data_IF_433539820346
#
_entry.id   IF_433539820346
#
_cell.length_a   1.000
_cell.length_b   1.000
_cell.length_c   1.000
_cell.angle_alpha   90.00
_cell.angle_beta   90.00
_cell.angle_gamma   90.00
#
_symmetry.space_group_name_H-M   'P 1'
#
loop_
_entity.id
_entity.type
_entity.pdbx_description
1 polymer ?
#
# COMPACT_ATOMS: atom_id res chain seq x y z
N UNK A 1 27.33 13.57 22.11
CA UNK A 1 26.25 13.41 20.89
C UNK A 1 26.48 15.31 20.28
N UNK A 2 26.83 15.13 19.36
CA UNK A 2 26.91 16.94 18.35
C UNK A 2 25.51 17.31 18.58
N UNK A 3 25.80 18.84 19.01
CA UNK A 3 24.38 19.59 19.57
C UNK A 3 23.60 19.93 18.46
N UNK A 4 22.19 19.37 18.33
CA UNK A 4 21.22 19.86 17.73
C UNK A 4 21.20 21.14 17.56
N UNK A 5 21.67 21.71 16.07
CA UNK A 5 21.63 22.93 15.59
C UNK A 5 20.03 23.50 15.17
N UNK A 6 19.25 24.22 15.69
CA UNK A 6 17.95 24.85 15.21
C UNK A 6 17.77 24.11 14.01
N UNK A 7 16.60 23.08 13.40
CA UNK A 7 16.22 22.95 12.40
C UNK A 7 16.74 23.85 11.41
N UNK A 8 17.04 23.69 9.93
CA UNK A 8 17.17 24.90 9.11
C UNK A 8 15.99 25.07 8.48
N UNK A 9 15.55 25.93 8.37
CA UNK A 9 14.34 26.25 7.37
C UNK A 9 14.16 25.32 6.27
N UNK A 10 13.21 24.49 5.84
CA UNK A 10 13.47 23.69 4.54
C UNK A 10 12.62 24.62 3.84
N UNK A 11 13.10 24.96 2.45
CA UNK A 11 12.23 25.59 1.29
C UNK A 11 11.24 24.47 0.73
N UNK A 12 9.86 24.95 0.58
CA UNK A 12 8.74 23.97 0.06
C UNK A 12 9.53 23.83 -1.15
N UNK A 13 9.79 25.09 -1.79
CA UNK A 13 10.43 24.64 -3.32
C UNK A 13 11.16 23.44 -3.22
N UNK A 14 12.27 23.83 -2.45
CA UNK A 14 13.39 23.29 -2.60
C UNK A 14 13.48 21.39 -2.74
N UNK A 15 12.06 21.40 -1.16
CA UNK A 15 11.99 20.00 -0.87
C UNK A 15 10.72 19.31 -2.45
N UNK A 16 10.29 20.57 -3.33
CA UNK A 16 9.43 20.36 -4.00
C UNK A 16 10.14 19.54 -5.51
N UNK A 17 11.07 20.35 -5.70
CA UNK A 17 12.10 20.13 -6.84
C UNK A 17 13.21 18.70 -6.42
N UNK A 18 13.12 18.30 -5.32
CA UNK A 18 14.26 17.22 -4.95
C UNK A 18 13.07 15.84 -5.27
N UNK A 19 11.76 16.42 -4.92
CA UNK A 19 10.30 15.18 -4.86
C UNK A 19 9.94 15.43 -6.64
N UNK A 20 10.56 15.99 -7.48
CA UNK A 20 10.00 15.59 -8.89
C UNK A 20 10.03 13.99 -9.26
N UNK A 21 11.34 13.40 -8.95
CA UNK A 21 11.14 11.48 -8.94
C UNK A 21 9.93 10.68 -8.80
N UNK A 22 9.03 11.54 -8.11
CA UNK A 22 7.65 10.69 -7.61
C UNK A 22 6.95 11.36 -8.94
N UNK A 23 6.55 11.98 -9.53
CA UNK A 23 5.80 12.42 -10.80
C UNK A 23 6.80 11.56 -12.28
N UNK A 24 8.14 11.41 -12.00
CA UNK A 24 8.20 9.99 -13.01
C UNK A 24 7.63 8.81 -13.26
N UNK A 25 7.55 8.54 -11.75
CA UNK A 25 7.18 7.12 -11.57
C UNK A 25 5.58 7.59 -12.00
N UNK A 26 4.88 8.48 -11.65
CA UNK A 26 3.27 8.81 -11.88
C UNK A 26 3.60 8.86 -13.34
N UNK A 27 4.01 9.51 -14.20
CA UNK A 27 3.90 9.10 -15.73
C UNK A 27 4.15 7.60 -16.41
N UNK A 28 5.35 7.07 -15.58
CA UNK A 28 5.36 5.77 -16.22
C UNK A 28 4.13 4.77 -15.95
N UNK A 29 3.55 4.95 -14.69
CA UNK A 29 2.47 4.31 -14.74
C UNK A 29 0.81 4.58 -15.41
N UNK A 30 1.32 6.00 -15.76
CA UNK A 30 0.37 6.23 -16.68
C UNK A 30 0.26 5.68 -18.38
N UNK A 31 1.62 5.58 -18.96
CA UNK A 31 2.02 5.23 -20.34
C UNK A 31 1.79 3.68 -19.94
N UNK A 32 1.72 2.76 -18.73
CA UNK A 32 1.48 1.77 -18.48
C UNK A 32 0.01 1.44 -18.74
N UNK A 33 -0.53 1.99 -18.38
CA UNK A 33 -2.03 2.35 -18.73
C UNK A 33 -2.57 1.92 -19.80
N UNK A 34 -1.78 2.47 -21.41
CA UNK A 34 -2.42 2.27 -22.46
C UNK A 34 -1.69 0.57 -22.98
N UNK A 35 -1.51 0.18 -22.09
CA UNK A 35 -1.12 -1.42 -22.07
C UNK A 35 -2.08 -2.37 -22.15
N UNK A 36 -3.41 -1.71 -21.34
CA UNK A 36 -4.44 -1.84 -20.83
C UNK A 36 -5.84 -1.97 -22.19
N UNK A 37 -5.16 -1.75 -23.44
CA UNK A 37 -6.00 -1.16 -24.81
C UNK A 37 -6.40 -2.75 -25.13
N UNK A 38 -5.52 -3.59 -25.37
CA UNK A 38 -6.42 -4.96 -26.05
C UNK A 38 -7.40 -5.80 -24.84
N UNK A 39 -7.04 -5.62 -23.35
CA UNK A 39 -8.80 -6.06 -22.73
C UNK A 39 -9.37 -5.34 -22.40
N UNK A 40 -9.36 -4.32 -22.98
CA UNK A 40 -10.93 -3.54 -22.94
C UNK A 40 -11.70 -3.87 -23.35
N UNK A 41 -12.15 -4.93 -24.67
CA UNK A 41 -13.16 -5.35 -25.72
C UNK A 41 -13.85 -6.75 -24.70
N UNK A 42 -12.80 -7.16 -24.52
CA UNK A 42 -12.72 -8.59 -23.41
C UNK A 42 -13.69 -7.91 -22.04
N UNK A 43 -13.12 -7.03 -21.14
CA UNK A 43 -13.86 -6.48 -20.21
C UNK A 43 -15.27 -6.03 -20.59
N UNK A 44 -15.49 -5.25 -22.06
CA UNK A 44 -16.76 -4.57 -22.05
C UNK A 44 -17.49 -5.99 -22.31
N UNK A 45 -17.22 -7.21 -23.15
CA UNK A 45 -17.94 -8.08 -23.05
C UNK A 45 -18.61 -8.99 -22.09
N UNK A 46 -17.50 -9.40 -21.03
CA UNK A 46 -17.77 -9.78 -19.98
C UNK A 46 -18.73 -9.33 -19.35
N UNK A 47 -18.59 -7.45 -18.80
CA UNK A 47 -19.56 -6.71 -18.39
C UNK A 47 -21.16 -6.94 -19.06
N UNK A 48 -21.20 -7.25 -20.09
CA UNK A 48 -22.07 -7.00 -21.18
C UNK A 48 -23.36 -8.36 -20.69
N UNK A 49 -22.21 -9.38 -20.76
CA UNK A 49 -22.79 -10.94 -20.79
C UNK A 49 -23.30 -11.25 -19.46
N UNK A 50 -22.06 -10.87 -18.74
CA UNK A 50 -22.49 -11.33 -17.49
C UNK A 50 -21.56 -13.11 -16.90
N UNK A 51 -20.83 -13.29 -18.32
CA UNK A 51 -19.80 -14.36 -18.09
C UNK A 51 -18.52 -14.08 -18.38
N UNK A 52 -17.83 -14.93 -17.30
CA UNK A 52 -16.35 -15.21 -17.90
C UNK A 52 -16.18 -16.64 -18.68
N UNK A 53 -15.78 -16.30 -19.60
CA UNK A 53 -15.56 -17.67 -20.51
C UNK A 53 -14.49 -18.24 -20.44
N UNK A 54 -14.07 -19.68 -19.85
CA UNK A 54 -13.07 -20.02 -20.03
C UNK A 54 -12.51 -20.96 -21.21
N UNK A 55 -11.77 -22.02 -21.78
CA UNK A 55 -11.69 -22.79 -22.50
C UNK A 55 -12.47 -24.11 -22.24
N UNK A 56 -12.80 -24.28 -21.00
CA UNK A 56 -13.58 -25.49 -20.20
C UNK A 56 -14.87 -24.95 -19.71
N UNK A 57 -14.81 -23.92 -19.64
CA UNK A 57 -16.76 -23.56 -19.03
C UNK A 57 -17.18 -22.31 -19.18
N UNK A 58 -18.58 -21.61 -18.97
CA UNK A 58 -19.07 -20.22 -18.73
C UNK A 58 -19.07 -20.26 -17.19
N UNK A 59 -18.63 -19.08 -16.49
CA UNK A 59 -18.25 -19.03 -15.29
C UNK A 59 -19.66 -17.82 -15.18
N UNK A 60 -20.55 -17.95 -14.96
CA UNK A 60 -21.64 -16.53 -14.41
C UNK A 60 -20.77 -15.72 -13.52
N UNK A 61 -21.23 -14.68 -13.78
CA UNK A 61 -20.37 -13.20 -13.07
C UNK A 61 -21.32 -12.19 -12.81
N UNK A 62 -21.71 -11.82 -11.05
CA UNK A 62 -22.07 -10.77 -11.29
C UNK A 62 -22.20 -9.62 -11.64
N UNK A 63 -23.48 -8.82 -12.10
CA UNK A 63 -23.51 -7.65 -12.61
C UNK A 63 -23.41 -6.28 -12.04
N UNK A 64 -24.27 -6.70 -10.73
CA UNK A 64 -24.57 -5.90 -9.50
C UNK A 64 -24.61 -5.66 -8.04
N UNK A 65 -24.05 -5.45 -7.25
CA UNK A 65 -24.11 -5.86 -5.67
C UNK A 65 -24.43 -5.10 -4.28
N UNK A 66 -23.99 -4.14 -4.66
CA UNK A 66 -24.28 -2.93 -3.86
C UNK A 66 -25.75 -2.30 -3.96
N UNK A 67 -26.42 -2.11 -5.10
CA UNK A 67 -28.03 -2.35 -5.11
C UNK A 67 -27.55 -0.25 -5.44
N UNK A 68 -26.70 0.56 -5.98
CA UNK A 68 -26.60 1.58 -5.75
C UNK A 68 -25.93 1.99 -7.37
N UNK A 69 -26.80 2.17 -8.63
CA UNK A 69 -26.51 2.09 -10.14
C UNK A 69 -25.49 2.32 -10.37
N UNK A 70 -24.62 3.46 -9.93
CA UNK A 70 -23.47 4.24 -10.10
C UNK A 70 -22.25 3.46 -9.46
N UNK A 71 -22.57 2.75 -8.12
CA UNK A 71 -21.67 2.25 -7.65
C UNK A 71 -21.20 0.64 -8.20
N UNK A 72 -22.69 0.17 -9.04
CA UNK A 72 -22.82 -1.40 -9.73
C UNK A 72 -21.72 -0.90 -10.92
N UNK A 73 -22.08 -0.06 -11.67
CA UNK A 73 -21.80 0.35 -12.75
C UNK A 73 -20.17 0.61 -12.91
N UNK A 74 -19.80 1.62 -11.90
CA UNK A 74 -18.22 1.35 -11.83
C UNK A 74 -17.49 -0.23 -11.19
N UNK A 75 -17.84 -0.59 -10.33
CA UNK A 75 -17.19 -2.03 -9.78
C UNK A 75 -17.67 -3.23 -10.46
N UNK A 76 -18.38 -2.82 -11.37
CA UNK A 76 -18.75 -4.07 -12.33
C UNK A 76 -17.39 -4.44 -13.34
N UNK A 77 -16.70 -3.02 -13.96
CA UNK A 77 -15.63 -2.71 -15.12
C UNK A 77 -14.53 -3.49 -13.82
N UNK A 78 -14.57 -2.82 -12.36
CA UNK A 78 -13.09 -3.05 -11.89
C UNK A 78 -13.50 -4.67 -11.83
N UNK A 79 -14.55 -5.34 -11.01
CA UNK A 79 -14.42 -6.50 -10.68
C UNK A 79 -14.40 -7.50 -11.91
N UNK A 80 -14.79 -7.04 -12.99
CA UNK A 80 -14.56 -8.00 -14.35
C UNK A 80 -12.72 -8.36 -14.65
N UNK A 81 -12.36 -6.87 -14.55
CA UNK A 81 -10.75 -7.11 -14.82
C UNK A 81 -9.76 -8.00 -13.56
N UNK A 82 -10.59 -7.88 -12.29
CA UNK A 82 -9.80 -8.63 -11.16
C UNK A 82 -10.60 -10.06 -11.64
N UNK A 83 -11.75 -10.58 -12.13
CA UNK A 83 -11.76 -11.92 -12.19
C UNK A 83 -10.78 -12.16 -13.39
N UNK A 84 -9.95 -11.76 -14.40
CA UNK A 84 -9.06 -12.19 -15.00
C UNK A 84 -7.74 -12.35 -14.35
N UNK A 85 -7.64 -11.53 -13.44
CA UNK A 85 -6.34 -12.10 -12.46
C UNK A 85 -6.78 -12.92 -11.19
N UNK A 86 -7.63 -13.49 -10.44
CA UNK A 86 -8.05 -14.01 -9.85
C UNK A 86 -8.80 -15.63 -9.86
N UNK A 87 -9.22 -15.61 -11.04
CA UNK A 87 -9.84 -17.19 -11.58
C UNK A 87 -8.81 -18.21 -12.24
N UNK A 88 -7.11 -17.58 -12.03
CA UNK A 88 -6.01 -18.60 -12.77
C UNK A 88 -6.13 -18.62 -14.28
N UNK A 89 -6.64 -17.80 -14.75
CA UNK A 89 -6.95 -17.79 -15.78
C UNK A 89 -5.61 -17.57 -16.80
N UNK A 90 -5.15 -16.82 -16.80
CA UNK A 90 -3.54 -15.99 -16.68
C UNK A 90 -2.71 -16.59 -15.43
N UNK A 91 -1.54 -17.93 -15.46
CA UNK A 91 -1.23 -18.21 -14.09
C UNK A 91 -0.18 -17.07 -13.79
N UNK A 92 0.63 -16.68 -13.98
CA UNK A 92 1.80 -15.49 -14.04
C UNK A 92 0.91 -14.27 -13.57
N UNK A 93 -0.45 -13.50 -13.85
CA UNK A 93 -0.80 -12.65 -13.79
C UNK A 93 -2.09 -12.79 -12.21
N UNK A 94 -2.29 -14.37 -11.79
CA UNK A 94 -2.70 -14.72 -10.66
C UNK A 94 -1.37 -14.49 -9.84
N UNK A 95 -0.39 -15.04 -9.67
CA UNK A 95 0.52 -14.93 -8.74
C UNK A 95 1.27 -13.62 -8.28
N UNK A 96 1.25 -12.48 -9.37
CA UNK A 96 1.81 -11.82 -9.37
C UNK A 96 0.67 -10.77 -8.85
N UNK A 97 -0.61 -10.98 -8.65
CA UNK A 97 -1.67 -9.84 -8.16
C UNK A 97 -2.17 -10.31 -6.94
N UNK A 98 -2.11 -11.98 -6.64
CA UNK A 98 -1.94 -12.40 -4.98
C UNK A 98 -1.26 -11.99 -4.33
N UNK A 99 0.57 -11.74 -5.09
CA UNK A 99 1.51 -11.01 -3.95
C UNK A 99 1.18 -9.57 -3.64
N UNK A 100 0.80 -8.58 -4.90
CA UNK A 100 0.77 -7.43 -5.08
C UNK A 100 -0.34 -6.91 -3.92
N UNK A 101 -1.47 -7.58 -3.99
CA UNK A 101 -2.40 -6.98 -3.20
C UNK A 101 -2.28 -7.28 -1.60
N UNK A 102 -2.18 -8.65 -1.89
CA UNK A 102 -1.48 -8.87 -0.12
C UNK A 102 -0.39 -8.17 0.27
N UNK A 103 0.69 -7.75 -0.32
CA UNK A 103 1.44 -6.83 0.31
C UNK A 103 0.95 -5.36 0.50
N UNK A 104 -0.12 -4.78 -0.83
CA UNK A 104 -0.54 -3.77 -0.48
C UNK A 104 -1.46 -3.46 1.04
N UNK A 105 -1.79 -4.12 1.46
CA UNK A 105 -2.34 -3.74 3.08
C UNK A 105 -1.68 -3.10 4.00
N UNK A 106 -0.24 -3.71 3.99
CA UNK A 106 1.00 -2.83 4.57
C UNK A 106 1.30 -1.27 4.23
N UNK A 107 1.29 -1.45 3.02
CA UNK A 107 1.14 0.06 2.68
C UNK A 107 0.16 0.61 2.86
N UNK A 108 -1.26 0.36 2.77
CA UNK A 108 -2.58 0.58 3.09
C UNK A 108 -2.40 1.32 4.24
N UNK A 109 -2.26 0.55 5.30
CA UNK A 109 -1.96 0.48 6.62
C UNK A 109 -1.03 1.87 7.27
N UNK A 110 0.50 2.02 6.69
CA UNK A 110 1.25 2.85 6.10
C UNK A 110 0.73 4.25 6.08
N UNK A 111 -0.29 4.47 4.47
CA UNK A 111 -0.71 5.58 4.11
C UNK A 111 -1.93 6.04 5.32
N UNK A 112 -2.80 5.48 6.23
CA UNK A 112 -3.62 5.88 6.54
C UNK A 112 -3.10 6.41 8.17
N UNK A 113 -2.32 5.72 8.55
CA UNK A 113 -1.23 6.31 9.70
C UNK A 113 -0.36 7.51 9.40
N UNK A 114 -0.37 7.77 8.24
CA UNK A 114 0.53 9.00 8.27
C UNK A 114 -0.94 10.24 7.94
N UNK A 115 -1.90 9.41 7.48
CA UNK A 115 -3.20 10.61 7.33
C UNK A 115 -3.45 10.94 8.82
N UNK A 116 -3.43 9.96 9.77
CA UNK A 116 -3.67 10.36 11.21
C UNK A 116 -2.28 11.49 11.89
N UNK A 117 -1.40 11.36 11.12
CA UNK A 117 -0.31 12.29 12.03
C UNK A 117 -0.57 13.22 12.39
N UNK A 118 -0.57 14.28 13.71
CA UNK A 118 -0.90 15.46 13.32
C UNK A 118 0.17 16.15 13.13
N UNK A 119 1.39 15.97 12.50
CA UNK A 119 2.37 17.08 11.96
C UNK A 119 1.95 17.28 10.35
N UNK A 120 1.47 16.31 10.03
CA UNK A 120 0.61 16.15 8.50
C UNK A 120 -0.53 17.16 8.55
N UNK A 121 -0.10 18.17 7.47
CA UNK A 121 -0.86 19.50 6.93
C UNK A 121 -1.31 19.41 5.93
N UNK A 122 -0.88 18.05 5.10
CA UNK A 122 -1.58 18.04 3.68
C UNK A 122 -3.23 17.22 3.57
N UNK A 123 -4.33 18.42 3.71
CA UNK A 123 -5.55 18.10 3.83
C UNK A 123 -6.23 17.07 3.43
N UNK A 124 -5.98 16.61 2.14
CA UNK A 124 -6.77 15.60 1.64
C UNK A 124 -6.03 14.67 2.05
N UNK A 125 -4.98 14.12 2.52
CA UNK A 125 -4.31 13.27 3.08
C UNK A 125 -5.19 12.62 4.72
N UNK A 126 -6.08 13.95 5.03
CA UNK A 126 -6.77 13.83 5.93
C UNK A 126 -7.97 12.63 6.18
N UNK A 127 -8.44 12.67 4.71
CA UNK A 127 -9.47 12.06 4.12
C UNK A 127 -8.88 10.48 3.55
N UNK A 128 -8.43 9.68 3.80
CA UNK A 128 -7.58 8.62 3.37
C UNK A 128 -8.85 7.73 2.60
N UNK A 129 -9.79 7.69 2.85
CA UNK A 129 -11.04 6.78 2.15
C UNK A 129 -11.01 7.25 0.36
N UNK A 130 -10.93 8.50 0.64
CA UNK A 130 -11.43 9.81 -0.94
C UNK A 130 -9.54 9.18 -1.24
N UNK A 131 -8.66 9.28 -1.51
CA UNK A 131 -6.98 8.78 -2.14
C UNK A 131 -6.87 7.35 -2.31
N UNK A 132 -7.59 6.56 -1.67
CA UNK A 132 -7.65 5.47 -1.53
C UNK A 132 -9.08 4.69 -2.32
N UNK A 133 -10.33 5.09 -2.61
CA UNK A 133 -11.22 5.09 -3.29
C UNK A 133 -10.90 5.64 -5.01
N UNK A 134 -9.94 6.56 -4.86
CA UNK A 134 -9.32 6.88 -6.10
C UNK A 134 -8.09 5.88 -6.61
N UNK A 135 -7.64 5.67 -6.03
CA UNK A 135 -6.19 4.30 -6.29
C UNK A 135 -7.40 3.37 -6.76
N UNK A 136 -8.40 2.77 -6.47
CA UNK A 136 -8.99 1.60 -6.70
C UNK A 136 -9.07 1.90 -8.27
N UNK A 137 -9.28 2.97 -8.70
CA UNK A 137 -10.36 3.01 -9.36
C UNK A 137 -9.50 3.33 -10.82
N UNK A 138 -7.97 4.10 -10.50
CA UNK A 138 -7.16 4.83 -11.35
C UNK A 138 -5.82 3.60 -11.57
N UNK A 139 -5.55 2.78 -10.09
CA UNK A 139 -4.57 2.41 -9.93
C UNK A 139 -3.41 2.69 -8.74
N UNK A 140 -3.17 2.33 -8.08
CA UNK A 140 -2.16 2.76 -6.39
C UNK A 140 -1.17 3.04 -7.69
N UNK A 141 -0.57 2.78 -8.60
CA UNK A 141 0.92 3.42 -9.05
C UNK A 141 1.05 4.15 -9.63
N UNK A 142 -0.19 4.85 -9.81
CA UNK A 142 -0.52 6.48 -10.56
C UNK A 142 -0.92 7.52 -9.06
N UNK A 143 -1.54 7.24 -8.13
CA UNK A 143 -1.77 7.81 -7.13
C UNK A 143 -0.44 7.73 -5.77
N UNK A 144 -0.24 6.74 -5.64
CA UNK A 144 1.04 6.57 -4.69
C UNK A 144 1.67 7.59 -4.80
N UNK A 145 2.91 7.22 -6.02
CA UNK A 145 3.84 8.58 -6.04
C UNK A 145 3.51 10.20 -5.47
N UNK A 146 2.20 10.55 -5.98
CA UNK A 146 1.34 11.69 -6.24
C UNK A 146 1.32 11.74 -4.60
N UNK A 147 0.78 11.29 -3.70
CA UNK A 147 0.44 10.90 -2.30
C UNK A 147 1.87 11.35 -1.59
N UNK A 148 2.73 10.44 -2.07
CA UNK A 148 4.42 10.39 -0.99
C UNK A 148 5.05 11.72 -1.77
N UNK A 149 4.56 11.90 -2.76
CA UNK A 149 5.23 13.84 -3.06
C UNK A 149 4.75 14.84 -2.18
N UNK A 150 3.51 14.96 -2.10
CA UNK A 150 2.76 15.64 -1.03
C UNK A 150 2.84 15.57 0.09
N UNK A 151 3.34 14.53 1.25
CA UNK A 151 3.42 13.53 1.99
C UNK A 151 4.96 14.07 2.15
N UNK A 152 5.66 14.14 1.73
CA UNK A 152 7.35 14.45 1.76
C UNK A 152 6.50 16.08 1.85
N UNK A 153 6.12 16.99 0.87
CA UNK A 153 6.18 18.42 0.89
C UNK A 153 5.77 18.88 1.87
N UNK A 154 4.68 17.93 2.59
CA UNK A 154 4.15 18.70 4.04
C UNK A 154 4.38 18.14 4.81
N UNK A 155 5.16 17.42 5.11
CA UNK A 155 6.05 16.95 6.36
C UNK A 155 7.35 17.13 6.36
N UNK A 156 7.86 17.99 7.00
CA UNK A 156 9.50 18.25 6.44
C UNK A 156 9.49 18.03 7.65
N UNK A 157 11.44 17.59 8.06
CA UNK A 157 11.53 17.07 9.11
C UNK A 157 11.35 17.22 10.76
N UNK A 158 11.61 18.42 10.68
CA UNK A 158 10.78 19.24 12.37
C UNK A 158 9.85 18.76 13.04
N UNK A 159 8.84 18.67 11.59
CA UNK A 159 7.01 18.06 12.48
C UNK A 159 7.46 16.76 12.61
N UNK A 160 8.29 15.78 11.98
CA UNK A 160 8.09 14.16 12.43
C UNK A 160 9.22 14.31 13.78
N UNK A 161 9.87 14.79 13.62
CA UNK A 161 11.01 14.89 14.79
C UNK A 161 10.99 15.40 16.83
N UNK A 162 9.76 16.35 16.31
CA UNK A 162 8.73 17.52 16.96
C UNK A 162 7.58 16.54 17.73
N UNK A 163 7.59 15.90 19.14
CA UNK A 163 6.95 14.65 19.41
C UNK A 163 5.30 14.94 19.66
N UNK A 164 4.93 16.32 19.65
CA UNK A 164 3.46 16.55 19.49
C UNK A 164 2.96 16.63 17.91
N UNK A 165 3.82 16.61 16.89
CA UNK A 165 3.15 16.36 15.55
C UNK A 165 3.81 15.24 15.14
N UNK A 166 4.88 14.39 15.44
CA UNK A 166 5.62 13.37 15.10
C UNK A 166 5.05 12.28 15.37
N UNK A 167 4.49 12.18 17.04
CA UNK A 167 3.48 11.01 17.85
C UNK A 167 2.49 10.59 17.01
N UNK A 168 1.80 9.28 17.11
CA UNK A 168 0.86 8.67 16.81
C UNK A 168 -0.19 8.46 17.69
N UNK A 169 -1.66 8.36 17.45
CA UNK A 169 -2.25 8.30 18.85
C UNK A 169 -2.65 6.29 18.72
N UNK A 170 -2.76 5.36 19.76
CA UNK A 170 -2.39 4.42 20.09
C UNK A 170 -3.89 4.14 19.41
N UNK A 171 -5.01 4.93 19.77
CA UNK A 171 -6.63 4.64 19.21
C UNK A 171 -6.55 3.78 18.11
N UNK A 172 -6.41 4.90 17.02
CA UNK A 172 -6.01 4.88 15.39
C UNK A 172 -5.07 3.43 15.36
N UNK A 173 -4.05 3.68 15.77
CA UNK A 173 -3.29 2.23 15.19
C UNK A 173 -3.89 0.83 15.47
N UNK A 174 -4.42 0.93 16.65
CA UNK A 174 -5.41 -0.37 16.85
C UNK A 174 -6.64 -1.21 16.19
N UNK A 175 -7.22 0.58 15.84
CA UNK A 175 -8.15 0.41 15.08
C UNK A 175 -8.14 0.16 13.19
N UNK A 176 -6.91 0.64 12.94
CA UNK A 176 -6.81 0.23 11.72
C UNK A 176 -5.95 -1.08 11.76
N UNK A 177 -5.80 -1.64 12.57
CA UNK A 177 -5.15 -2.93 12.67
C UNK A 177 -6.60 -3.90 12.06
N UNK A 178 -7.50 -3.53 13.00
CA UNK A 178 -8.75 -4.37 12.86
C UNK A 178 -9.33 -4.53 11.69
N UNK A 179 -9.27 -2.83 11.07
CA UNK A 179 -10.07 -2.76 9.48
C UNK A 179 -8.94 -3.42 8.73
N UNK A 180 -7.71 -3.49 8.93
CA UNK A 180 -6.65 -4.38 7.75
C UNK A 180 -7.32 -5.94 8.20
N UNK A 181 -6.98 -6.62 8.99
CA UNK A 181 -7.80 -7.93 9.34
C UNK A 181 -9.33 -8.07 8.34
N UNK A 182 -10.34 -7.01 9.18
CA UNK A 182 -11.92 -7.72 8.62
C UNK A 182 -12.27 -6.68 7.19
N UNK A 183 -11.73 -5.96 7.18
CA UNK A 183 -12.47 -4.85 5.76
C UNK A 183 -11.40 -5.40 4.35
N UNK A 184 -10.00 -5.62 4.59
CA UNK A 184 -9.26 -6.00 3.80
C UNK A 184 -8.87 -7.64 3.19
N UNK A 185 -8.11 -8.51 4.40
CA UNK A 185 -7.96 -9.56 4.49
C UNK A 185 -9.30 -10.77 4.24
N UNK A 186 -9.98 -10.72 4.95
CA UNK A 186 -11.35 -11.27 5.03
C UNK A 186 -11.92 -11.36 3.75
N UNK A 187 -11.97 -10.44 2.68
CA UNK A 187 -12.78 -10.58 2.18
C UNK A 187 -11.88 -11.08 0.86
N UNK A 188 -10.34 -10.18 0.79
CA UNK A 188 -9.38 -10.28 -0.39
C UNK A 188 -8.66 -11.98 -0.44
N UNK A 189 -8.49 -13.25 0.56
CA UNK A 189 -7.98 -14.19 0.81
C UNK A 189 -9.19 -15.14 -0.53
N UNK A 190 -10.19 -15.49 0.41
CA UNK A 190 -11.64 -15.94 -0.45
C UNK A 190 -11.79 -15.55 -1.66
N UNK A 191 -11.57 -14.29 -2.38
CA UNK A 191 -11.30 -13.73 -3.48
C UNK A 191 -10.16 -14.57 -4.50
N UNK A 192 -9.30 -14.82 -3.71
CA UNK A 192 -8.42 -16.10 -4.69
C UNK A 192 -8.56 -17.62 -4.65
N UNK A 193 -8.71 -18.03 -3.08
CA UNK A 193 -8.85 -19.19 -2.57
C UNK A 193 -9.87 -20.20 -2.52
N UNK A 194 -11.02 -19.61 -2.80
CA UNK A 194 -12.77 -20.01 -3.04
C UNK A 194 -12.33 -21.34 -4.14
N UNK A 195 -13.23 -22.33 -3.79
CA UNK A 195 -12.72 -23.38 -5.42
C UNK A 195 -13.82 -22.91 -6.16
N UNK A 196 -15.03 -22.18 -5.55
CA UNK A 196 -15.87 -21.26 -6.71
C UNK A 196 -15.88 -20.10 -7.34
N UNK A 197 -15.45 -20.49 -8.56
CA UNK A 197 -15.09 -19.24 -9.26
C UNK A 197 -16.35 -18.26 -8.72
N UNK A 198 -17.09 -18.14 -9.19
CA UNK A 198 -18.33 -17.42 -8.78
C UNK A 198 -18.30 -16.77 -7.27
N UNK A 199 -18.15 -17.78 -6.32
CA UNK A 199 -17.74 -17.51 -5.01
C UNK A 199 -16.49 -16.08 -5.02
N UNK A 200 -15.92 -16.88 -5.82
CA UNK A 200 -14.52 -15.76 -5.75
C UNK A 200 -14.95 -14.05 -6.33
N UNK A 201 -15.81 -14.61 -7.20
CA UNK A 201 -15.98 -13.20 -7.76
C UNK A 201 -17.12 -12.28 -6.77
N UNK A 202 -18.06 -12.57 -6.03
CA UNK A 202 -18.63 -12.74 -5.00
C UNK A 202 -17.59 -11.96 -3.87
N UNK A 203 -16.51 -12.75 -3.16
CA UNK A 203 -15.70 -12.21 -2.17
C UNK A 203 -14.83 -11.08 -3.09
N UNK A 204 -14.86 -10.76 -4.43
CA UNK A 204 -13.88 -9.68 -5.03
C UNK A 204 -14.95 -8.42 -4.69
N UNK A 205 -16.21 -8.48 -5.18
CA UNK A 205 -17.20 -7.50 -5.15
C UNK A 205 -17.42 -6.82 -3.78
N UNK A 206 -16.88 -7.45 -2.89
CA UNK A 206 -16.57 -7.51 -1.35
C UNK A 206 -15.30 -6.38 -1.13
N UNK A 207 -14.61 -7.28 -1.90
CA UNK A 207 -13.09 -6.85 -1.82
C UNK A 207 -13.01 -5.61 -2.12
N UNK A 208 -13.69 -5.21 -3.45
CA UNK A 208 -13.07 -3.56 -4.18
C UNK A 208 -13.59 -2.50 -3.34
N UNK A 209 -14.48 -2.85 -2.44
CA UNK A 209 -14.70 -1.57 -1.71
C UNK A 209 -13.83 -1.34 -0.19
N UNK A 210 -12.89 -2.07 -0.44
CA UNK A 210 -11.86 -1.86 0.75
C UNK A 210 -11.84 -0.82 1.57
N UNK A 211 -11.52 0.39 0.40
CA UNK A 211 -11.42 1.79 1.58
C UNK A 211 -12.45 2.21 2.34
N UNK A 212 -13.39 2.16 1.75
CA UNK A 212 -14.75 2.30 2.61
C UNK A 212 -15.03 1.23 3.93
N UNK A 213 -14.76 0.26 3.55
CA UNK A 213 -14.76 -0.58 4.96
C UNK A 213 -13.43 -0.22 5.98
N UNK A 214 -12.86 -0.31 5.32
CA UNK A 214 -11.27 0.20 6.58
C UNK A 214 -11.65 1.49 7.27
N UNK A 215 -12.10 2.17 6.35
CA UNK A 215 -12.10 3.86 6.98
C UNK A 215 -13.46 3.92 8.16
N UNK A 216 -14.20 3.24 7.33
CA UNK A 216 -15.54 2.68 8.35
C UNK A 216 -15.79 2.03 9.69
N UNK A 217 -14.68 0.94 9.68
CA UNK A 217 -14.13 0.23 10.96
C UNK A 217 -13.26 1.02 11.61
N UNK A 218 -12.32 1.35 10.92
CA UNK A 218 -11.18 2.50 11.70
C UNK A 218 -12.30 3.50 12.50
N UNK A 219 -13.16 4.17 12.22
CA UNK A 219 -13.86 5.24 12.82
C UNK A 219 -14.39 4.65 13.93
N UNK A 220 -15.13 3.43 13.76
CA UNK A 220 -16.25 3.13 15.18
C UNK A 220 -15.48 2.20 15.91
N UNK A 221 -14.17 1.87 15.43
CA UNK A 221 -13.56 1.18 16.50
C UNK A 221 -12.22 2.27 17.14
N UNK A 222 -12.09 3.19 16.64
CA UNK A 222 -11.40 4.40 17.24
C UNK A 222 -12.12 4.74 18.42
N UNK A 223 -13.25 4.54 18.17
CA UNK A 223 -14.29 5.36 19.46
C UNK A 223 -14.09 4.67 20.56
N UNK A 224 -14.08 3.07 20.43
CA UNK A 224 -13.94 2.23 21.39
C UNK A 224 -12.88 2.24 22.12
N UNK A 225 -11.77 2.05 21.04
CA UNK A 225 -10.45 1.74 21.96
C UNK A 225 -9.59 3.05 22.87
N UNK A 226 -10.33 3.87 22.46
CA UNK A 226 -10.16 5.65 22.94
C UNK A 226 -10.83 5.62 24.20
N UNK A 227 -12.02 4.94 24.24
CA UNK A 227 -12.71 5.08 25.62
C UNK A 227 -11.87 3.83 26.80
N UNK A 228 -11.15 2.35 25.75
CA UNK A 228 -10.60 1.45 26.85
C UNK A 228 -9.65 1.42 27.14
N UNK A 229 -8.90 2.76 26.48
CA UNK A 229 -7.37 3.26 26.74
C UNK A 229 -7.22 4.21 27.86
N UNK A 230 -8.86 4.57 29.11
CA UNK A 230 -8.09 4.84 30.35
C UNK A 230 -6.82 3.89 30.67
N UNK A 231 -5.55 4.06 31.24
CA UNK A 231 -5.19 4.26 32.33
C UNK A 231 -4.61 2.24 32.61
N UNK A 232 -4.13 1.57 31.92
CA UNK A 232 -3.29 0.58 31.66
C UNK A 232 -1.68 0.87 32.07
N UNK A 233 -1.09 1.16 32.68
CA UNK A 233 0.43 1.42 33.20
C UNK A 233 1.40 0.63 32.28
N UNK A 234 1.09 0.63 31.23
CA UNK A 234 2.58 0.01 29.98
C UNK A 234 2.97 1.14 30.00
N UNK A 235 4.37 0.83 29.67
CA UNK A 235 5.35 1.41 29.18
C UNK A 235 5.00 1.81 27.74
N UNK A 236 4.49 2.44 26.74
CA UNK A 236 4.77 2.74 25.37
C UNK A 236 3.85 2.10 24.58
N UNK A 237 2.35 1.75 25.00
CA UNK A 237 1.00 1.06 23.99
C UNK A 237 1.33 1.46 22.55
N UNK A 238 1.70 2.49 22.55
CA UNK A 238 1.49 2.96 20.87
C UNK A 238 2.61 2.20 20.38
N UNK A 239 3.61 1.69 20.51
CA UNK A 239 4.75 0.98 20.11
C UNK A 239 4.94 -0.46 20.06
N UNK A 240 3.94 -1.07 20.65
CA UNK A 240 3.63 -2.09 20.77
C UNK A 240 2.40 -2.43 19.59
N UNK A 241 1.48 -1.38 19.39
CA UNK A 241 0.20 -1.50 18.41
C UNK A 241 0.96 -0.97 16.91
N UNK A 242 1.97 -0.25 16.86
CA UNK A 242 2.94 0.03 15.68
C UNK A 242 3.60 -1.81 15.37
N UNK A 243 4.12 -1.87 16.31
CA UNK A 243 5.13 -3.35 15.85
C UNK A 243 3.85 -4.58 15.46
N UNK A 244 2.74 -5.11 16.34
CA UNK A 244 1.72 -5.95 16.26
C UNK A 244 1.06 -5.62 14.65
N UNK A 245 0.99 -4.53 14.44
CA UNK A 245 0.51 -4.09 13.08
C UNK A 245 1.03 -3.87 11.65
N UNK A 246 2.14 -3.96 11.81
CA UNK A 246 2.95 -3.87 10.90
C UNK A 246 3.74 -5.14 10.69
N UNK A 247 4.19 -6.04 11.58
CA UNK A 247 4.94 -7.06 12.04
C UNK A 247 3.74 -8.02 11.29
N UNK A 248 2.26 -8.08 11.87
CA UNK A 248 1.17 -8.85 11.44
C UNK A 248 1.02 -8.63 9.67
N UNK A 249 1.17 -7.72 9.38
CA UNK A 249 0.95 -6.96 7.45
C UNK A 249 2.41 -8.02 7.29
N UNK A 250 3.48 -7.57 7.76
CA UNK A 250 4.45 -7.90 7.19
C UNK A 250 4.82 -10.03 6.90
N UNK A 251 4.38 -10.64 7.79
CA UNK A 251 4.56 -11.98 8.32
C UNK A 251 3.40 -12.10 6.85
N UNK A 252 1.98 -11.98 7.10
CA UNK A 252 1.18 -12.11 5.97
C UNK A 252 1.63 -11.76 4.72
N UNK A 253 2.42 -10.75 4.48
CA UNK A 253 2.84 -10.55 3.03
C UNK A 253 4.33 -11.35 2.34
N UNK A 254 5.37 -12.13 3.69
CA UNK A 254 6.34 -12.75 3.47
C UNK A 254 5.27 -14.56 3.24
N UNK A 255 4.85 -14.98 3.97
CA UNK A 255 4.04 -15.93 3.48
C UNK A 255 3.44 -16.11 1.92
N UNK A 256 2.81 -14.85 1.75
CA UNK A 256 2.05 -14.59 0.85
C UNK A 256 3.29 -14.83 -0.57
N UNK A 257 4.37 -14.24 -0.54
CA UNK A 257 5.86 -14.40 -0.95
C UNK A 257 5.97 -15.74 -1.09
N UNK A 258 6.24 -16.49 -0.24
CA UNK A 258 6.70 -17.61 -0.04
C UNK A 258 6.05 -18.83 -0.76
N UNK A 259 5.05 -18.84 -0.56
CA UNK A 259 3.65 -19.53 -1.16
C UNK A 259 3.98 -19.49 -2.44
N UNK A 260 3.62 -17.90 -3.06
CA UNK A 260 3.90 -17.97 -4.34
C UNK A 260 5.05 -18.72 -5.34
N UNK A 261 6.45 -18.42 -4.89
CA UNK A 261 7.55 -18.36 -5.08
C UNK A 261 7.81 -20.40 -4.75
N UNK A 262 7.13 -21.07 -4.41
CA UNK A 262 7.19 -22.47 -3.97
C UNK A 262 6.07 -23.18 -5.09
N UNK A 263 4.85 -22.41 -5.10
CA UNK A 263 3.54 -22.88 -6.20
C UNK A 263 3.76 -22.64 -7.50
N UNK A 264 4.53 -21.16 -8.04
CA UNK A 264 4.52 -21.16 -9.44
C UNK A 264 5.71 -21.87 -10.27
N UNK A 265 5.49 -21.90 -11.80
CA UNK A 265 6.27 -22.35 -12.26
C UNK A 265 7.26 -21.82 -12.99
N UNK A 266 7.16 -20.26 -13.43
CA UNK A 266 7.62 -19.43 -13.98
C UNK A 266 8.73 -19.21 -13.10
N UNK A 267 9.48 -17.90 -13.83
CA UNK A 267 10.99 -17.28 -13.19
C UNK A 267 10.27 -15.83 -12.41
N UNK A 268 10.56 -15.75 -10.91
CA UNK A 268 10.47 -14.51 -10.36
C UNK A 268 10.08 -13.41 -11.24
N UNK A 269 11.19 -13.29 -12.19
CA UNK A 269 11.32 -12.05 -13.42
C UNK A 269 10.19 -11.91 -14.51
N UNK A 270 9.82 -13.12 -14.62
CA UNK A 270 8.83 -13.00 -15.44
C UNK A 270 6.88 -13.10 -15.03
N UNK A 271 7.14 -13.52 -13.73
CA UNK A 271 5.91 -13.39 -12.68
C UNK A 271 5.71 -11.45 -12.02
N UNK A 272 6.91 -10.95 -11.88
CA UNK A 272 6.76 -9.96 -11.36
C UNK A 272 7.60 -9.18 -12.16
N UNK A 273 8.35 -8.79 -12.85
CA UNK A 273 8.94 -7.38 -13.98
C UNK A 273 8.40 -7.39 -15.30
N UNK A 274 7.78 -6.27 -15.66
CA UNK A 274 7.16 -5.82 -16.67
C UNK A 274 8.18 -6.14 -17.51
N UNK A 275 7.58 -7.32 -18.67
CA UNK A 275 8.56 -7.68 -20.03
C UNK A 275 8.20 -6.77 -21.32
N UNK A 276 7.01 -5.84 -21.20
CA UNK A 276 6.72 -4.82 -22.39
C UNK A 276 7.76 -3.25 -21.64
N UNK A 277 8.64 -3.08 -21.96
CA UNK A 277 8.98 -1.50 -21.49
C UNK A 277 8.56 -0.67 -22.23
N UNK A 278 8.41 -0.35 -24.04
CA UNK A 278 8.25 0.08 -24.95
C UNK A 278 7.36 0.12 -25.70
N UNK A 279 7.25 -1.54 -26.27
CA UNK A 279 5.84 -1.92 -26.90
C UNK A 279 4.75 -2.27 -26.25
N UNK A 280 3.86 -2.70 -27.20
CA UNK A 280 2.59 -2.70 -26.45
C UNK A 280 2.13 -4.21 -26.60
N UNK A 281 1.73 -4.97 -25.32
CA UNK A 281 1.31 -6.25 -26.15
C UNK A 281 0.14 -6.40 -26.92
N UNK A 282 -0.08 -7.31 -27.76
CA UNK A 282 -1.52 -7.38 -28.24
C UNK A 282 -2.43 -8.52 -27.36
N UNK A 283 -2.03 -9.27 -26.77
CA UNK A 283 -2.55 -10.20 -26.01
C UNK A 283 -3.06 -9.82 -24.66
N UNK A 284 -4.69 -9.75 -24.42
CA UNK A 284 -5.14 -9.02 -24.08
C UNK A 284 -4.57 -9.65 -22.48
N UNK A 285 -4.23 -10.58 -22.31
CA UNK A 285 -4.40 -11.19 -20.50
C UNK A 285 -2.93 -10.82 -20.30
N UNK A 286 -1.52 -10.32 -21.43
CA UNK A 286 -0.73 -10.32 -20.87
C UNK A 286 -0.44 -8.60 -20.75
N UNK A 287 -1.78 -7.33 -21.67
CA UNK A 287 -1.83 -6.99 -21.59
C UNK A 287 -2.19 -6.53 -19.81
N UNK A 288 -2.91 -7.17 -19.09
CA UNK A 288 -3.42 -6.66 -18.25
C UNK A 288 -2.35 -7.04 -17.08
N UNK A 289 -1.62 -7.97 -16.94
CA UNK A 289 -0.85 -8.27 -16.45
C UNK A 289 0.62 -7.50 -16.47
N UNK A 290 1.13 -7.29 -17.44
CA UNK A 290 2.12 -5.83 -17.95
C UNK A 290 1.54 -5.03 -16.53
N UNK A 291 0.02 -3.68 -16.78
CA UNK A 291 -0.31 -2.81 -16.02
C UNK A 291 0.00 -3.56 -14.44
N UNK A 292 -0.28 -4.50 -14.34
CA UNK A 292 -0.32 -4.61 -12.65
C UNK A 292 0.85 -5.24 -11.68
N UNK A 293 2.00 -5.46 -12.98
CA UNK A 293 3.58 -5.52 -12.94
C UNK A 293 3.59 -4.16 -12.55
N UNK A 294 3.44 -3.41 -13.59
CA UNK A 294 3.22 -2.00 -13.34
C UNK A 294 3.62 -1.16 -12.20
N UNK A 295 1.83 -1.50 -11.80
CA UNK A 295 1.45 -0.77 -10.64
C UNK A 295 2.40 -1.04 -9.65
N UNK A 296 2.43 -2.85 -9.51
CA UNK A 296 3.27 -3.21 -7.90
C UNK A 296 5.08 -2.38 -7.67
N UNK A 297 5.62 -2.48 -9.49
CA UNK A 297 6.68 -1.54 -9.17
C UNK A 297 6.82 0.04 -9.19
N UNK A 298 5.83 0.54 -9.69
CA UNK A 298 5.57 1.88 -9.66
C UNK A 298 5.34 2.38 -8.04
N UNK A 299 3.84 1.65 -7.63
CA UNK A 299 3.55 1.78 -5.90
C UNK A 299 4.91 1.66 -4.91
N UNK A 300 5.45 0.54 -5.07
CA UNK A 300 6.46 0.09 -4.36
C UNK A 300 7.97 0.69 -4.61
N UNK A 301 8.50 1.25 -5.61
CA UNK A 301 9.58 1.95 -5.85
C UNK A 301 9.33 3.70 -5.46
N UNK A 302 7.87 4.34 -5.50
CA UNK A 302 7.68 5.46 -4.84
C UNK A 302 7.96 5.05 -3.63
N UNK A 303 6.72 4.43 -2.59
CA UNK A 303 7.04 3.87 -1.13
C UNK A 303 8.46 3.86 -0.70
N UNK A 304 9.44 3.24 -1.21
CA UNK A 304 10.76 3.11 -1.00
C UNK A 304 11.58 4.49 -0.97
N UNK A 305 11.33 5.24 -2.01
CA UNK A 305 11.87 6.32 -2.48
C UNK A 305 11.56 6.94 -1.64
N UNK A 306 10.47 7.23 -0.88
CA UNK A 306 9.65 7.82 0.13
C UNK A 306 10.22 7.53 1.42
N UNK A 307 10.08 6.40 2.32
CA UNK A 307 11.30 6.06 2.70
C UNK A 307 12.74 6.77 3.03
N UNK A 308 13.14 6.49 1.94
CA UNK A 308 14.73 6.81 2.01
C UNK A 308 14.85 8.21 2.11
N UNK A 309 13.70 9.28 1.71
CA UNK A 309 13.96 10.63 1.72
C UNK A 309 13.87 11.33 3.35
N UNK A 310 13.03 10.84 3.69
CA UNK A 310 12.57 10.08 5.23
C UNK A 310 13.91 9.95 6.37
N UNK A 311 14.56 9.03 5.76
CA UNK A 311 15.58 8.97 6.54
C UNK A 311 16.88 9.76 6.62
N UNK A 312 16.82 10.22 4.99
CA UNK A 312 17.48 11.17 4.80
C UNK A 312 17.35 12.58 5.57
N UNK A 313 16.01 12.93 5.65
CA UNK A 313 16.07 13.68 6.61
C UNK A 313 16.46 13.73 7.97
N UNK A 314 16.01 12.33 8.32
CA UNK A 314 16.34 12.37 9.92
C UNK A 314 17.84 11.85 10.30
N UNK A 315 18.74 11.87 9.15
CA UNK A 315 19.91 11.95 9.47
C UNK A 315 20.57 13.03 8.89
N UNK A 316 19.97 14.08 8.19
CA UNK A 316 20.11 15.51 8.55
C UNK A 316 19.75 16.22 9.74
N UNK A 317 18.75 16.12 10.03
CA UNK A 317 18.73 16.55 11.65
C UNK A 317 19.15 16.16 13.22
N UNK A 318 20.20 14.65 12.73
CA UNK A 318 21.09 13.94 13.59
C UNK A 318 20.18 13.05 14.43
N UNK A 319 18.84 12.42 13.93
CA UNK A 319 17.97 11.91 14.82
C UNK A 319 19.35 9.79 14.03
N UNK A 320 19.75 10.00 13.44
CA UNK A 320 20.44 8.76 13.00
C UNK A 320 21.83 8.87 11.70
N UNK A 321 22.45 8.06 11.95
CA UNK A 321 23.41 7.66 11.14
C UNK A 321 23.75 6.74 9.85
N UNK A 322 23.71 6.62 8.58
CA UNK A 322 22.91 5.56 7.63
C UNK A 322 24.42 5.47 6.76
N UNK A 323 24.57 4.43 6.72
CA UNK A 323 25.08 4.00 5.65
C UNK A 323 24.67 3.48 4.28
N UNK A 324 24.94 4.20 3.50
CA UNK A 324 23.49 4.43 2.34
C UNK A 324 23.99 3.49 1.64
N UNK A 325 25.30 2.97 1.27
CA UNK A 325 25.22 1.80 0.21
C UNK A 325 25.13 0.40 1.34
N UNK A 326 25.53 0.12 2.47
CA UNK A 326 24.77 -0.88 2.82
C UNK A 326 23.17 -0.75 3.08
N UNK A 327 22.67 0.16 3.21
CA UNK A 327 21.39 0.09 3.66
C UNK A 327 20.71 0.11 2.31
N UNK A 328 21.13 0.48 1.03
CA UNK A 328 20.76 -0.41 -0.63
C UNK A 328 21.31 -1.76 -0.93
N UNK A 329 22.56 -2.39 -0.54
CA UNK A 329 22.56 -3.48 -0.14
C UNK A 329 21.21 -4.19 0.25
N UNK A 330 21.73 -3.83 1.38
CA UNK A 330 20.79 -4.69 2.47
C UNK A 330 19.05 -4.98 2.20
N UNK A 331 18.72 -3.42 1.51
CA UNK A 331 16.88 -3.62 1.41
C UNK A 331 17.15 -4.54 -0.14
N UNK A 332 17.92 -4.42 -0.91
CA UNK A 332 17.78 -5.54 -2.41
C UNK A 332 17.92 -6.51 -2.42
N UNK A 333 18.71 -7.33 -0.91
CA UNK A 333 18.93 -8.34 -1.06
C UNK A 333 17.98 -9.02 -0.28
N UNK A 334 17.04 -8.06 0.79
CA UNK A 334 16.10 -8.95 2.10
C UNK A 334 14.55 -9.07 1.02
N UNK A 335 14.59 -7.62 -0.35
CA UNK A 335 13.55 -7.21 -1.13
C UNK A 335 13.40 -8.48 -2.15
N UNK A 336 14.19 -9.48 -2.38
CA UNK A 336 14.37 -11.15 -3.03
C UNK A 336 14.14 -12.18 -2.15
N UNK A 337 14.78 -11.83 -0.98
CA UNK A 337 14.47 -13.16 0.38
C UNK A 337 13.16 -12.97 0.93
N UNK A 338 12.55 -12.25 1.06
CA UNK A 338 11.27 -11.81 2.12
C UNK A 338 9.94 -11.21 1.00
N UNK A 339 10.28 -10.62 0.32
CA UNK A 339 9.40 -9.68 -0.76
C UNK A 339 9.56 -8.82 -0.38
N UNK A 340 9.54 -7.67 -1.62
CA UNK A 340 9.27 -6.12 -1.40
C UNK A 340 7.81 -5.38 -0.67
N UNK A 341 6.81 -6.46 -0.56
CA UNK A 341 5.89 -6.12 0.45
C UNK A 341 6.16 -5.72 1.36
N UNK A 342 7.09 -7.26 2.20
CA UNK A 342 7.45 -7.10 3.57
C UNK A 342 7.91 -6.43 4.44
N UNK A 343 8.94 -5.79 3.06
CA UNK A 343 10.05 -5.09 3.42
C UNK A 343 9.86 -3.81 4.03
N UNK A 344 8.70 -3.10 3.23
CA UNK A 344 8.19 -1.84 3.28
C UNK A 344 7.34 -1.25 4.85
N UNK A 345 6.97 -2.16 5.16
CA UNK A 345 6.04 -1.46 6.97
C UNK A 345 7.22 -2.12 7.83
N UNK A 346 8.32 -2.85 7.44
CA UNK A 346 9.34 -3.26 8.50
C UNK A 346 9.89 -1.81 8.35
N UNK A 347 10.72 -1.33 6.96
CA UNK A 347 11.36 0.08 6.74
C UNK A 347 10.62 1.29 7.51
N UNK A 348 9.40 1.26 7.45
CA UNK A 348 8.74 2.30 8.05
C UNK A 348 8.70 1.98 9.44
N UNK A 349 8.39 1.16 10.14
CA UNK A 349 8.56 0.72 11.53
C UNK A 349 9.76 1.12 12.42
N UNK A 350 10.89 0.29 11.75
CA UNK A 350 11.82 1.22 11.84
C UNK A 350 12.57 2.46 12.20
N UNK A 351 12.07 3.36 11.20
CA UNK A 351 12.24 4.90 11.14
C UNK A 351 11.03 5.76 12.57
N UNK A 352 9.90 4.83 12.82
CA UNK A 352 8.89 4.99 13.95
C UNK A 352 9.91 4.91 14.70
N UNK A 353 10.37 3.78 15.02
CA UNK A 353 11.51 3.15 16.48
C UNK A 353 12.39 4.75 16.45
N UNK A 354 13.22 5.04 15.73
CA UNK A 354 14.24 5.76 15.48
C UNK A 354 13.99 7.55 16.11
N UNK A 355 12.57 7.61 15.46
CA UNK A 355 11.87 8.63 16.02
C UNK A 355 11.52 8.56 18.08
N UNK A 356 10.89 7.31 18.03
CA UNK A 356 10.11 7.41 19.27
C UNK A 356 11.77 6.99 20.38
N UNK A 357 12.80 6.47 20.18
CA UNK A 357 14.27 6.63 20.87
C UNK A 357 14.45 8.33 20.51
N UNK A 358 14.97 8.75 19.90
CA UNK A 358 15.41 10.19 20.24
C UNK A 358 14.70 10.95 20.59
N UNK A 359 12.97 10.99 21.00
CA UNK A 359 11.94 11.71 21.86
C UNK A 359 12.38 11.54 23.18
N UNK A 360 12.71 10.15 23.33
CA UNK A 360 12.77 9.15 25.05
C UNK A 360 14.50 9.87 25.40
N UNK A 361 15.01 10.05 24.51
CA UNK A 361 16.36 10.59 25.15
C UNK A 361 16.17 12.25 25.69
N UNK A 362 15.79 12.81 24.88
CA UNK A 362 15.06 14.37 25.02
C UNK A 362 14.59 14.39 26.31
N UNK A 363 13.18 13.67 26.65
CA UNK A 363 12.94 13.83 28.04
C UNK A 363 13.52 13.59 28.88
N UNK A 364 14.40 12.82 28.60
CA UNK A 364 15.33 12.57 29.99
C UNK A 364 16.45 13.36 30.68
N UNK A 365 17.06 14.69 29.12
CA UNK A 365 18.02 15.44 29.39
C UNK A 365 17.20 16.34 29.63
N UNK A 366 16.56 16.26 29.65
CA UNK A 366 15.14 17.73 29.77
C UNK A 366 14.85 17.15 32.01
N UNK A 367 14.85 16.40 32.21
CA UNK A 367 15.08 16.17 34.01
C UNK A 367 15.67 15.74 34.80
N UNK A 368 17.01 15.97 33.81
CA UNK A 368 18.72 15.83 34.78
C UNK A 368 18.92 17.81 34.54
#
# INVERSE_FOLDING_TARGET
>A
MPKRTAPPTESRLRRALYALPFLVITALMTRAFGMAEPIGPVIEEMVKTSVFTTSGANIPIIKGFYGIPVLDDIFNVVTVAFANLQFYFDEKAYWQSLVFLTDFAGMYAVIQLEAYRPGNTFIISKYPVVFLFVSQMIAIGCTAPIFFFLAYLFTPAYKLTTPSLGRLSVGPCKAIYVAIILGYYVPHFPSYFNASLERRNWWNWIWQLFPVWCCSITFAFSKVFARMNKSNGKLNPERDALRILMGGCSIISMGAWWYTIASMKDSIFEVFVPQYLITYPQEPSVGLRTVIQFDYICCYAAGYMWLAYHFRDLENVGVCSISWVRAISVTVVLGFLVGPGTLFPILWLLREELLMAANGEEMKEARD
#
